data_IF_846883057721
#
_entry.id   IF_846883057721
#
_cell.length_a   1.000
_cell.length_b   1.000
_cell.length_c   1.000
_cell.angle_alpha   90.00
_cell.angle_beta   90.00
_cell.angle_gamma   90.00
#
_symmetry.space_group_name_H-M   'P 1'
#
loop_
_entity.id
_entity.type
_entity.pdbx_description
1 polymer ?
#
# COMPACT_ATOMS: atom_id res chain seq x y z
N UNK A 1 20.68 -14.26 -5.87
CA UNK A 1 20.26 -14.44 -4.27
C UNK A 1 19.15 -13.97 -4.07
N UNK A 2 18.44 -14.84 -2.99
CA UNK A 2 17.06 -14.55 -2.35
C UNK A 2 16.88 -13.66 -1.91
N UNK A 3 15.78 -12.48 -1.57
CA UNK A 3 15.50 -11.53 -0.75
C UNK A 3 14.64 -12.10 0.34
N UNK A 4 15.33 -12.03 1.56
CA UNK A 4 14.81 -12.82 3.06
C UNK A 4 13.84 -11.40 3.62
N UNK A 5 12.61 -11.27 3.58
CA UNK A 5 11.23 -10.66 3.80
C UNK A 5 10.60 -10.80 5.14
N UNK A 6 10.22 -10.00 5.96
CA UNK A 6 9.60 -10.18 7.02
C UNK A 6 8.47 -9.15 7.21
N UNK A 7 7.11 -9.62 7.24
CA UNK A 7 5.69 -9.25 7.33
C UNK A 7 5.45 -8.59 8.85
N UNK A 8 5.71 -7.44 8.80
CA UNK A 8 4.98 -6.49 10.35
C UNK A 8 3.62 -6.36 10.37
N UNK A 9 2.06 -7.11 10.69
CA UNK A 9 1.21 -6.71 10.17
C UNK A 9 0.31 -7.72 9.23
N UNK A 10 -0.06 -8.80 9.50
CA UNK A 10 -0.48 -9.73 8.77
C UNK A 10 -2.48 -9.50 8.88
N UNK A 11 -2.57 -8.69 8.93
CA UNK A 11 -3.73 -8.00 8.11
C UNK A 11 -3.95 -7.59 6.78
N UNK A 12 -5.12 -7.26 6.48
CA UNK A 12 -5.47 -7.23 4.57
C UNK A 12 -4.32 -7.32 3.50
N UNK A 13 -3.22 -5.86 4.03
CA UNK A 13 -2.42 -5.77 2.91
C UNK A 13 -1.23 -7.29 3.43
N UNK A 14 -0.76 -7.45 4.85
CA UNK A 14 0.59 -8.04 4.91
C UNK A 14 -0.38 -9.29 4.59
N UNK A 15 -1.44 -9.85 4.32
CA UNK A 15 -1.92 -11.60 3.58
C UNK A 15 -1.45 -11.21 2.23
N UNK A 16 -2.51 -10.09 1.61
CA UNK A 16 -2.09 -9.67 0.58
C UNK A 16 -1.01 -9.63 -0.49
N UNK A 17 -0.03 -8.94 0.45
CA UNK A 17 1.56 -9.31 -0.30
C UNK A 17 1.85 -10.86 -0.05
N UNK A 18 1.89 -11.48 0.76
CA UNK A 18 1.98 -12.81 0.68
C UNK A 18 1.56 -13.45 -0.99
N UNK A 19 0.22 -13.28 -0.86
CA UNK A 19 -0.90 -14.24 -1.61
C UNK A 19 -0.11 -13.47 -3.13
N UNK A 20 0.13 -12.25 -3.16
CA UNK A 20 0.94 -11.41 -4.74
C UNK A 20 1.92 -12.42 -4.94
N UNK A 21 2.98 -12.44 -3.85
CA UNK A 21 4.33 -13.34 -3.72
C UNK A 21 4.29 -14.44 -4.43
N UNK A 22 3.31 -15.45 -4.17
CA UNK A 22 3.02 -16.81 -4.28
C UNK A 22 2.19 -16.74 -6.03
N UNK A 23 1.48 -16.13 -5.81
CA UNK A 23 0.69 -16.05 -7.25
C UNK A 23 1.17 -15.85 -8.49
N UNK A 24 2.02 -14.74 -8.14
CA UNK A 24 3.24 -14.38 -8.99
C UNK A 24 4.28 -15.59 -9.47
N UNK A 25 4.26 -16.36 -8.80
CA UNK A 25 5.86 -17.64 -9.20
C UNK A 25 6.86 -17.02 -8.94
N UNK A 26 7.16 -15.60 -8.34
CA UNK A 26 8.40 -15.31 -8.04
C UNK A 26 9.29 -16.62 -7.07
N UNK A 27 10.50 -16.37 -7.14
CA UNK A 27 11.29 -17.03 -6.35
C UNK A 27 12.38 -16.11 -5.51
N UNK A 28 12.72 -15.20 -5.78
CA UNK A 28 13.13 -13.95 -5.42
C UNK A 28 13.29 -13.39 -4.34
N UNK A 29 12.07 -13.53 -3.65
CA UNK A 29 11.66 -12.77 -2.80
C UNK A 29 11.42 -13.93 -1.96
N UNK A 30 11.57 -14.13 -0.80
CA UNK A 30 11.33 -15.59 0.42
C UNK A 30 10.77 -14.71 1.70
N UNK A 31 9.59 -15.01 2.08
CA UNK A 31 9.08 -14.26 3.51
C UNK A 31 9.35 -15.59 4.29
N UNK A 32 9.91 -15.24 5.17
CA UNK A 32 10.60 -16.10 6.26
C UNK A 32 9.97 -15.80 7.70
N UNK A 33 9.41 -14.62 8.05
CA UNK A 33 8.99 -14.67 9.44
C UNK A 33 7.48 -13.16 9.15
N UNK A 34 6.75 -13.73 10.29
CA UNK A 34 5.52 -13.11 9.84
C UNK A 34 4.79 -12.63 11.57
N UNK A 35 4.53 -11.54 11.71
CA UNK A 35 4.60 -10.38 13.17
C UNK A 35 2.90 -10.35 13.27
N UNK A 36 2.01 -10.96 13.99
CA UNK A 36 0.81 -10.44 14.02
C UNK A 36 0.23 -11.33 15.74
N UNK A 37 -0.47 -9.91 15.91
CA UNK A 37 -1.19 -10.36 17.22
C UNK A 37 -2.31 -11.56 17.57
N UNK A 38 -2.63 -11.57 16.52
CA UNK A 38 -3.49 -12.84 16.04
C UNK A 38 -3.29 -13.73 16.46
N UNK A 39 -4.15 -14.70 16.81
CA UNK A 39 -3.59 -16.56 16.82
C UNK A 39 -3.40 -16.74 15.61
N UNK A 40 -2.24 -17.67 15.11
CA UNK A 40 -1.61 -18.15 13.71
C UNK A 40 -2.63 -18.75 13.36
N UNK A 41 -3.66 -20.00 13.67
CA UNK A 41 -4.65 -20.49 13.32
C UNK A 41 -5.62 -19.79 12.22
N UNK A 42 -5.86 -18.42 12.99
CA UNK A 42 -6.68 -17.44 12.70
C UNK A 42 -6.00 -16.53 11.44
N UNK A 43 -4.88 -16.44 11.58
CA UNK A 43 -4.44 -15.61 10.34
C UNK A 43 -4.19 -16.63 9.08
N UNK A 44 -4.04 -17.96 9.33
CA UNK A 44 -3.94 -19.04 8.28
C UNK A 44 -5.19 -19.24 7.87
N UNK A 45 -6.40 -19.64 8.56
CA UNK A 45 -8.00 -19.35 7.71
C UNK A 45 -7.98 -18.12 7.23
N UNK A 46 -7.76 -17.04 7.58
CA UNK A 46 -7.97 -15.81 6.50
C UNK A 46 -6.74 -15.52 5.67
N UNK A 47 -6.29 -16.24 5.61
CA UNK A 47 -5.10 -16.30 4.33
C UNK A 47 -5.60 -17.08 3.58
N UNK A 48 -5.98 -18.58 3.72
CA UNK A 48 -6.63 -19.44 2.93
C UNK A 48 -8.24 -18.82 1.99
N UNK A 49 -8.87 -18.35 3.10
CA UNK A 49 -9.81 -17.92 2.44
C UNK A 49 -10.39 -16.24 2.57
N UNK A 50 -10.55 -15.63 1.63
CA UNK A 50 -10.50 -13.77 1.34
C UNK A 50 -12.14 -13.69 1.07
N UNK A 51 -12.91 -13.06 1.61
CA UNK A 51 -14.19 -12.07 1.30
C UNK A 51 -14.15 -11.69 -0.14
N UNK A 52 -12.65 -10.92 -1.20
CA UNK A 52 -12.66 -10.59 -1.97
C UNK A 52 -12.14 -10.98 -2.91
N UNK A 53 -11.33 -11.50 -2.56
CA UNK A 53 -10.01 -12.38 -3.51
C UNK A 53 -10.09 -13.98 -3.56
N UNK A 54 -11.31 -14.54 -3.05
CA UNK A 54 -11.28 -15.65 -2.58
C UNK A 54 -10.68 -16.87 -2.20
N UNK A 55 -10.81 -18.36 -2.03
CA UNK A 55 -9.55 -18.96 -1.89
C UNK A 55 -8.50 -19.02 -2.13
N UNK A 56 -7.62 -18.90 -1.58
CA UNK A 56 -6.23 -18.88 -1.49
C UNK A 56 -5.89 -20.46 -2.82
N UNK A 57 -4.90 -20.38 -3.96
CA UNK A 57 -5.05 -21.48 -4.86
C UNK A 57 -3.63 -22.44 -3.98
N UNK A 58 -3.22 -22.02 -2.97
CA UNK A 58 -2.10 -22.77 -2.40
C UNK A 58 -2.75 -23.49 -1.19
N UNK A 59 -2.84 -24.57 -0.79
CA UNK A 59 -2.89 -25.08 0.44
C UNK A 59 -2.51 -24.52 1.93
N UNK A 60 -2.78 -23.89 2.92
CA UNK A 60 -2.09 -23.60 4.07
C UNK A 60 -2.13 -23.79 5.11
N UNK A 61 -1.09 -24.35 5.67
CA UNK A 61 -0.99 -25.08 6.67
C UNK A 61 -0.70 -24.69 7.70
N UNK A 62 -0.77 -24.69 9.01
CA UNK A 62 -0.13 -24.34 10.29
C UNK A 62 0.14 -25.22 11.41
N UNK A 63 0.97 -24.60 12.52
CA UNK A 63 1.43 -25.09 13.67
C UNK A 63 1.16 -24.50 14.76
N UNK A 64 1.59 -24.40 15.88
CA UNK A 64 1.43 -23.92 17.05
C UNK A 64 1.98 -21.95 16.62
N UNK A 65 3.36 -22.39 15.77
CA UNK A 65 4.28 -20.74 15.51
C UNK A 65 4.42 -21.11 14.41
N UNK A 66 4.14 -21.39 13.31
CA UNK A 66 4.39 -21.13 12.05
C UNK A 66 2.94 -21.28 10.71
N UNK A 67 3.47 -20.62 9.49
CA UNK A 67 2.48 -21.18 8.60
C UNK A 67 3.61 -21.41 7.19
N UNK A 68 2.75 -22.25 6.19
CA UNK A 68 3.19 -22.69 5.31
C UNK A 68 2.49 -22.65 4.56
N UNK A 69 3.04 -22.07 3.05
CA UNK A 69 2.35 -22.32 1.84
C UNK A 69 2.59 -22.79 0.62
N UNK A 70 3.41 -24.15 1.34
CA UNK A 70 3.91 -25.04 -0.04
C UNK A 70 5.18 -24.39 -0.41
N UNK A 71 6.18 -23.35 0.46
CA UNK A 71 7.50 -23.24 -0.01
C UNK A 71 7.87 -23.43 1.73
N UNK A 72 7.76 -24.12 2.46
CA UNK A 72 8.20 -24.49 3.99
C UNK A 72 7.75 -23.27 4.43
N UNK A 73 8.41 -23.75 6.34
CA UNK A 73 7.28 -22.62 7.01
C UNK A 73 8.07 -21.60 7.08
N UNK A 74 6.88 -20.83 7.46
CA UNK A 74 7.19 -18.97 7.76
C UNK A 74 7.06 -18.78 9.18
N UNK A 75 7.63 -18.53 9.89
CA UNK A 75 8.08 -18.37 11.38
C UNK A 75 6.67 -17.41 11.76
N UNK A 76 6.15 -17.61 12.73
CA UNK A 76 4.77 -16.50 13.42
C UNK A 76 5.13 -16.24 14.24
N UNK A 77 4.82 -14.77 14.93
CA UNK A 77 5.50 -14.59 16.18
C UNK A 77 4.12 -13.44 16.51
N UNK A 78 3.76 -13.19 17.74
CA UNK A 78 2.66 -12.19 18.21
C UNK A 78 3.37 -11.27 19.46
N UNK A 79 4.66 -10.64 19.10
CA UNK A 79 5.05 -9.55 19.61
C UNK A 79 4.83 -7.88 19.17
N UNK A 80 4.17 -7.45 20.21
CA UNK A 80 3.72 -5.96 20.34
C UNK A 80 4.80 -5.12 19.99
N UNK A 81 5.98 -5.17 20.73
CA UNK A 81 6.82 -3.97 20.85
C UNK A 81 7.98 -4.08 19.59
N UNK A 82 7.81 -3.60 18.45
CA UNK A 82 9.22 -4.75 17.31
C UNK A 82 10.31 -4.23 17.77
N UNK A 83 10.99 -3.43 19.20
CA UNK A 83 12.32 -3.51 19.36
C UNK A 83 12.56 -5.09 19.56
N UNK A 84 11.70 -6.11 20.36
CA UNK A 84 11.55 -7.70 20.97
C UNK A 84 11.37 -8.61 19.43
N UNK A 85 11.44 -8.03 17.94
CA UNK A 85 10.89 -8.80 16.98
C UNK A 85 12.76 -9.52 16.50
N UNK A 86 12.68 -11.02 16.68
CA UNK A 86 13.93 -11.40 16.15
C UNK A 86 14.59 -11.51 14.86
N UNK A 87 14.41 -10.38 14.25
CA UNK A 87 14.58 -9.97 12.20
C UNK A 87 16.27 -9.71 12.43
N UNK A 88 17.08 -10.14 13.29
CA UNK A 88 18.66 -9.53 12.20
C UNK A 88 18.96 -10.64 11.69
N UNK A 89 18.05 -11.44 10.57
CA UNK A 89 18.40 -12.38 9.81
C UNK A 89 17.23 -11.75 8.60
N UNK A 90 16.87 -10.70 8.49
CA UNK A 90 15.72 -10.36 7.54
C UNK A 90 16.46 -9.07 6.62
N UNK A 91 16.44 -9.18 5.15
CA UNK A 91 16.75 -8.01 3.87
C UNK A 91 15.94 -6.61 4.35
N UNK A 92 14.44 -7.25 4.14
CA UNK A 92 13.80 -6.32 4.10
C UNK A 92 12.36 -6.97 5.42
N UNK A 93 12.29 -5.46 6.20
CA UNK A 93 10.70 -5.50 6.63
C UNK A 93 9.68 -4.69 5.92
N UNK A 94 8.63 -5.54 5.89
CA UNK A 94 6.96 -4.56 5.33
C UNK A 94 6.38 -4.46 6.33
N UNK A 95 6.43 -2.81 6.65
CA UNK A 95 5.48 -2.82 7.75
C UNK A 95 4.28 -2.29 7.28
N UNK A 96 2.93 -3.46 7.81
CA UNK A 96 2.01 -3.62 6.82
C UNK A 96 0.80 -3.21 8.26
N UNK A 97 1.17 -2.69 9.39
CA UNK A 97 -0.05 -2.48 10.78
C UNK A 97 -0.81 -1.64 10.68
N UNK A 98 0.44 -0.52 9.56
CA UNK A 98 -0.14 0.92 9.61
C UNK A 98 -0.11 1.75 10.70
N UNK A 99 0.68 1.40 12.09
CA UNK A 99 0.97 1.96 13.25
C UNK A 99 2.01 2.74 13.13
N UNK A 100 3.14 1.96 12.81
CA UNK A 100 4.93 2.73 12.65
C UNK A 100 5.22 3.46 11.49
N UNK A 101 4.68 4.44 10.54
CA UNK A 101 4.13 5.23 9.70
C UNK A 101 5.38 6.11 9.89
N UNK A 102 6.19 6.50 10.70
CA UNK A 102 6.91 7.68 10.84
C UNK A 102 7.93 7.02 10.75
N UNK A 103 8.95 8.06 9.90
CA UNK A 103 10.49 7.36 10.00
C UNK A 103 11.28 6.71 11.44
N UNK A 104 10.86 7.47 12.26
CA UNK A 104 11.58 7.57 13.40
C UNK A 104 11.16 6.16 14.31
N UNK A 105 9.60 5.79 14.27
CA UNK A 105 9.20 4.58 14.63
C UNK A 105 9.48 3.39 13.92
N UNK A 106 9.39 3.72 12.48
CA UNK A 106 10.10 2.41 11.34
C UNK A 106 11.19 2.50 12.22
N UNK A 107 12.37 3.43 12.55
CA UNK A 107 13.47 2.85 12.06
C UNK A 107 14.22 2.14 13.33
N UNK A 108 13.34 1.40 14.19
CA UNK A 108 13.11 0.10 15.22
C UNK A 108 13.77 -1.26 14.31
N UNK A 109 13.11 -1.47 13.12
CA UNK A 109 13.26 -2.35 12.62
C UNK A 109 15.13 -2.63 12.17
N UNK A 110 15.75 -1.32 11.57
CA UNK A 110 17.07 -1.07 11.58
C UNK A 110 17.70 -1.27 12.51
N UNK A 111 17.11 -0.23 13.64
CA UNK A 111 18.46 -1.27 14.81
C UNK A 111 18.08 -2.69 15.41
N UNK A 112 17.09 -3.23 15.00
CA UNK A 112 16.58 -4.80 15.39
C UNK A 112 17.78 -5.78 13.70
N UNK A 113 18.36 -5.40 13.01
CA UNK A 113 19.37 -5.79 12.04
C UNK A 113 18.51 -6.28 10.88
N UNK A 114 17.71 -5.12 10.57
CA UNK A 114 16.84 -5.63 8.90
C UNK A 114 17.88 -4.29 8.29
N UNK A 115 18.13 -5.06 7.40
CA UNK A 115 18.95 -3.81 5.96
C UNK A 115 17.74 -2.44 5.63
N UNK A 116 16.49 -2.93 5.22
CA UNK A 116 15.86 -1.89 5.08
C UNK A 116 14.19 -2.25 5.04
N UNK A 117 13.83 -1.06 5.54
CA UNK A 117 12.42 -1.11 5.70
C UNK A 117 11.28 -0.39 4.39
N UNK A 118 10.52 -1.06 4.39
CA UNK A 118 9.15 -0.31 3.40
C UNK A 118 7.83 -0.53 3.91
N UNK A 119 7.49 0.70 3.97
CA UNK A 119 6.08 1.09 4.34
C UNK A 119 5.13 1.22 3.89
N UNK A 120 3.93 0.08 3.93
CA UNK A 120 2.89 -0.04 3.09
C UNK A 120 2.26 0.95 3.38
N UNK A 121 2.30 2.17 3.75
CA UNK A 121 1.56 3.61 3.93
C UNK A 121 1.99 4.50 3.66
N UNK A 122 1.83 6.15 3.81
CA UNK A 122 1.98 7.09 3.69
C UNK A 122 2.99 6.93 4.71
N UNK A 123 4.54 7.63 4.89
CA UNK A 123 5.28 7.32 5.73
C UNK A 123 6.20 8.87 5.47
N UNK A 124 5.69 9.46 7.17
CA UNK A 124 6.41 10.70 7.64
C UNK A 124 7.86 10.63 7.50
N UNK A 125 8.30 11.57 6.84
CA UNK A 125 9.99 11.55 6.89
C UNK A 125 10.68 10.41 6.36
N UNK A 126 10.24 9.48 5.93
CA UNK A 126 10.67 8.50 4.52
C UNK A 126 11.47 8.75 4.42
N UNK A 127 12.66 7.88 4.10
CA UNK A 127 13.83 8.36 3.03
C UNK A 127 13.74 8.74 1.66
N UNK A 128 12.46 8.25 0.88
CA UNK A 128 11.70 7.95 -0.54
C UNK A 128 10.24 7.47 -0.27
N UNK A 129 9.88 8.25 -0.84
CA UNK A 129 8.47 7.64 -1.46
C UNK A 129 8.05 7.56 -2.67
N UNK A 130 8.12 5.77 -3.18
CA UNK A 130 7.99 5.48 -4.31
C UNK A 130 6.16 4.91 -4.65
N UNK A 131 6.07 5.18 -5.93
CA UNK A 131 5.19 4.61 -7.04
C UNK A 131 5.99 4.13 -7.96
N UNK A 132 5.40 2.42 -7.83
CA UNK A 132 6.33 2.14 -9.17
C UNK A 132 5.86 2.14 -10.11
N UNK A 133 6.89 2.31 -11.44
CA UNK A 133 6.55 2.69 -12.61
C UNK A 133 6.49 4.02 -13.06
N UNK A 134 6.22 5.02 -11.74
CA UNK A 134 6.31 6.36 -11.60
C UNK A 134 8.14 7.13 -11.69
N UNK A 135 8.26 7.22 -10.57
CA UNK A 135 9.86 6.70 -9.83
C UNK A 135 10.99 6.08 -8.88
N UNK A 136 10.18 4.92 -8.98
CA UNK A 136 10.86 3.74 -8.49
C UNK A 136 12.70 3.66 -9.00
N UNK A 137 12.99 4.57 -10.02
CA UNK A 137 14.27 4.64 -10.55
C UNK A 137 14.72 5.94 -10.06
N UNK A 138 14.03 6.59 -8.86
CA UNK A 138 14.88 7.63 -8.02
C UNK A 138 15.84 6.77 -6.60
N UNK A 139 15.06 5.48 -6.15
CA UNK A 139 16.01 5.02 -5.19
C UNK A 139 17.14 4.63 -4.74
N UNK A 140 17.77 4.82 -4.31
CA UNK A 140 19.17 5.23 -3.86
C UNK A 140 19.47 4.26 -2.49
N UNK A 141 20.79 3.33 -2.97
CA UNK A 141 21.20 2.27 -1.97
C UNK A 141 21.92 2.76 -0.36
N UNK A 142 21.27 4.18 0.04
CA UNK A 142 21.03 5.20 1.15
C UNK A 142 20.05 5.08 1.58
N UNK A 143 18.89 5.19 0.69
CA UNK A 143 17.42 4.99 1.30
C UNK A 143 17.01 3.93 2.08
N UNK A 144 17.49 4.04 3.39
CA UNK A 144 16.80 2.67 3.88
C UNK A 144 15.22 2.82 4.60
N UNK A 145 14.69 3.49 4.62
CA UNK A 145 13.45 3.77 4.94
C UNK A 145 12.28 4.05 3.80
N UNK A 146 11.80 3.70 3.55
CA UNK A 146 11.07 3.74 2.03
C UNK A 146 9.33 3.92 1.95
N UNK A 147 8.20 4.64 1.71
CA UNK A 147 7.05 4.67 1.80
C UNK A 147 6.85 4.22 0.47
N UNK A 148 5.47 2.99 0.29
CA UNK A 148 4.82 2.91 -0.70
C UNK A 148 3.80 3.75 -1.24
N UNK A 149 3.72 4.40 -0.53
CA UNK A 149 2.57 6.04 -0.70
C UNK A 149 1.04 5.46 -0.50
N UNK A 150 0.03 6.32 -0.61
CA UNK A 150 -1.36 5.67 -0.57
C UNK A 150 -1.94 4.75 -1.77
N UNK A 151 -2.55 3.90 -1.45
CA UNK A 151 -3.90 3.28 -2.55
C UNK A 151 -4.16 4.24 -4.56
N UNK A 152 -4.49 5.42 -3.21
CA UNK A 152 -5.03 6.55 -4.08
C UNK A 152 -3.96 6.95 -4.57
N UNK A 153 -2.86 7.59 -4.24
CA UNK A 153 -1.63 7.77 -4.88
C UNK A 153 -1.17 7.34 -5.96
N UNK A 154 -0.99 5.45 -5.39
CA UNK A 154 -0.50 4.69 -6.67
C UNK A 154 -1.58 4.61 -7.87
N UNK A 155 -2.50 4.83 -7.74
CA UNK A 155 -3.61 4.88 -8.68
C UNK A 155 -3.53 6.19 -9.60
N UNK A 156 -3.73 7.43 -8.81
CA UNK A 156 -3.44 8.72 -9.37
C UNK A 156 -2.20 9.15 -10.52
N UNK A 157 -0.62 8.71 -9.54
CA UNK A 157 0.24 9.50 -9.94
C UNK A 157 0.70 8.70 -11.27
N UNK A 158 0.54 7.07 -11.85
CA UNK A 158 0.72 7.13 -13.05
C UNK A 158 0.12 8.01 -13.77
N UNK A 159 -0.85 8.32 -14.18
CA UNK A 159 -2.09 8.87 -14.97
C UNK A 159 -1.60 10.17 -14.80
N UNK A 160 -1.73 11.25 -13.56
CA UNK A 160 -0.67 12.34 -13.16
C UNK A 160 0.36 12.05 -14.13
N UNK A 161 0.87 11.20 -13.97
CA UNK A 161 2.45 11.74 -15.27
C UNK A 161 2.14 11.68 -15.95
N UNK A 162 1.34 11.08 -17.15
CA UNK A 162 1.48 10.48 -18.27
C UNK A 162 0.25 11.86 -19.15
N UNK A 163 -0.25 12.13 -18.31
CA UNK A 163 -1.00 13.57 -18.65
C UNK A 163 -0.14 14.55 -18.43
N UNK A 164 0.77 14.75 -17.49
CA UNK A 164 1.37 16.39 -17.17
C UNK A 164 2.94 16.24 -18.16
N UNK A 165 3.39 15.30 -18.69
CA UNK A 165 4.03 14.68 -19.61
C UNK A 165 3.80 14.85 -21.15
N UNK A 166 2.64 14.64 -21.69
CA UNK A 166 1.99 14.98 -22.66
C UNK A 166 1.41 16.54 -23.06
N UNK A 167 0.28 16.38 -22.33
CA UNK A 167 0.22 17.89 -21.91
C UNK A 167 0.31 18.99 -21.37
N UNK A 168 0.47 18.64 -20.07
CA UNK A 168 0.70 19.56 -18.85
C UNK A 168 -0.27 19.51 -17.89
N UNK A 169 0.10 19.53 -16.94
CA UNK A 169 -1.26 20.26 -15.57
C UNK A 169 -0.70 21.53 -15.20
N UNK A 170 -1.78 22.14 -15.40
CA UNK A 170 -1.56 23.45 -14.67
C UNK A 170 -2.16 23.09 -12.83
N UNK A 171 -2.98 23.34 -13.10
CA UNK A 171 -3.71 22.29 -11.84
C UNK A 171 -4.97 21.36 -11.96
N UNK A 172 -5.00 20.72 -10.73
CA UNK A 172 -6.52 19.96 -10.56
C UNK A 172 -7.16 19.35 -9.33
N UNK A 173 -7.69 19.02 -9.72
CA UNK A 173 -8.81 18.67 -8.21
C UNK A 173 -9.28 17.04 -8.42
N UNK A 174 -9.32 16.57 -7.28
CA UNK A 174 -9.60 14.97 -7.59
C UNK A 174 -10.45 14.58 -6.80
N UNK A 175 -11.50 13.75 -6.88
CA UNK A 175 -12.37 12.73 -5.79
C UNK A 175 -12.06 11.49 -5.87
N UNK A 176 -11.99 10.87 -5.10
CA UNK A 176 -11.24 9.25 -4.76
C UNK A 176 -13.32 8.78 -4.21
N UNK A 177 -13.70 7.65 -5.08
CA UNK A 177 -14.63 7.18 -4.67
C UNK A 177 -14.39 5.61 -4.53
N UNK A 178 -14.00 5.94 -3.18
CA UNK A 178 -13.04 4.83 -2.24
C UNK A 178 -14.02 4.29 -1.25
N UNK A 179 -13.58 2.68 -1.69
CA UNK A 179 -14.05 1.77 -0.45
C UNK A 179 -14.02 1.71 0.35
N UNK A 180 -15.03 0.63 2.05
CA UNK A 180 -14.50 1.09 2.68
C UNK A 180 -13.00 0.03 3.23
N UNK A 181 -12.23 0.43 4.04
CA UNK A 181 -10.98 -0.67 4.42
C UNK A 181 -11.43 -0.89 5.92
N UNK A 182 -10.56 -1.13 6.28
CA UNK A 182 -9.86 -1.64 7.92
C UNK A 182 -10.11 -0.33 9.10
N UNK A 183 -9.64 0.96 8.49
CA UNK A 183 -9.72 2.15 9.39
C UNK A 183 -11.73 2.49 9.42
N UNK A 184 -12.38 1.57 8.77
CA UNK A 184 -14.09 2.05 8.88
C UNK A 184 -14.94 0.60 9.91
N UNK A 185 -15.59 1.26 10.56
CA UNK A 185 -16.32 0.00 11.51
C UNK A 185 -16.62 -0.57 10.75
N UNK A 186 -17.89 -1.68 10.85
CA UNK A 186 -19.05 -2.21 10.76
C UNK A 186 -20.38 -1.14 11.35
N UNK A 187 -20.38 -0.63 12.71
CA UNK A 187 -21.30 0.17 13.48
C UNK A 187 -20.18 1.16 14.14
N UNK A 188 -21.06 1.98 14.23
CA UNK A 188 -20.64 3.46 14.70
C UNK A 188 -19.84 2.91 16.18
N UNK A 189 -18.52 3.62 15.94
CA UNK A 189 -17.41 3.61 17.01
C UNK A 189 -16.60 4.51 17.33
N UNK A 190 -15.52 4.62 17.92
CA UNK A 190 -14.66 5.71 18.33
C UNK A 190 -14.02 5.26 16.89
N UNK A 191 -13.46 6.95 16.39
CA UNK A 191 -12.63 7.35 15.68
C UNK A 191 -12.06 8.54 15.46
N UNK A 192 -10.84 9.32 15.37
CA UNK A 192 -10.74 10.66 15.37
C UNK A 192 -11.12 11.43 14.16
N UNK A 193 -11.27 10.86 13.16
CA UNK A 193 -12.65 11.33 11.93
C UNK A 193 -13.95 11.19 12.48
N UNK A 194 -15.19 12.23 13.08
CA UNK A 194 -16.42 11.02 13.10
C UNK A 194 -17.10 11.50 11.76
N UNK A 195 -16.57 11.48 10.75
CA UNK A 195 -17.23 10.99 9.70
C UNK A 195 -17.14 9.13 9.33
N UNK A 196 -15.57 9.42 10.07
CA UNK A 196 -15.64 7.52 9.31
C UNK A 196 -15.59 6.83 11.04
N UNK A 197 -16.07 7.83 11.89
CA UNK A 197 -16.94 6.86 12.99
C UNK A 197 -18.51 6.24 12.71
N UNK A 198 -19.18 6.45 11.76
CA UNK A 198 -20.19 6.02 11.02
C UNK A 198 -19.50 4.65 10.97
N UNK A 199 -21.18 3.50 10.27
CA UNK A 199 -20.95 2.12 9.79
C UNK A 199 -20.88 2.21 8.48
N UNK A 200 -19.70 1.69 8.31
CA UNK A 200 -18.89 1.74 6.70
C UNK A 200 -20.05 1.31 5.60
N UNK A 201 -20.23 0.32 5.62
CA UNK A 201 -21.82 -0.17 4.76
C UNK A 201 -22.72 0.16 4.57
N UNK A 202 -23.18 1.32 5.11
CA UNK A 202 -24.36 1.73 4.85
C UNK A 202 -24.51 3.35 3.88
N UNK A 203 -24.11 4.10 3.93
CA UNK A 203 -23.80 5.30 2.81
C UNK A 203 -22.87 5.62 2.71
N UNK A 204 -22.95 6.70 1.78
CA UNK A 204 -21.59 7.75 1.32
C UNK A 204 -21.06 8.06 2.89
N UNK A 205 -19.84 8.34 2.44
CA UNK A 205 -19.27 9.22 3.46
C UNK A 205 -18.50 10.22 3.23
N UNK A 206 -18.36 11.59 3.12
CA UNK A 206 -17.15 12.40 2.76
C UNK A 206 -16.17 12.32 3.67
N UNK A 207 -15.23 12.47 3.65
CA UNK A 207 -13.91 12.71 4.35
C UNK A 207 -12.29 13.19 3.72
N UNK A 208 -11.83 13.83 4.56
CA UNK A 208 -10.05 13.91 3.29
C UNK A 208 -9.76 13.02 2.89
N UNK A 209 -8.77 13.89 2.13
CA UNK A 209 -7.43 12.85 1.82
C UNK A 209 -6.12 13.71 1.55
N UNK A 210 -5.25 13.07 1.87
CA UNK A 210 -3.58 13.79 1.76
C UNK A 210 -3.12 13.03 0.14
N UNK A 211 -3.65 11.82 -0.31
CA UNK A 211 -3.47 11.47 -1.74
C UNK A 211 -2.84 12.44 -2.82
N UNK A 212 -4.07 13.70 -3.10
CA UNK A 212 -3.10 14.38 -3.81
C UNK A 212 -2.74 15.16 -4.06
N UNK A 213 -1.98 15.87 -2.96
CA UNK A 213 -1.10 16.47 -1.94
C UNK A 213 0.34 15.64 -2.01
N UNK A 214 0.24 14.06 -1.60
CA UNK A 214 1.04 13.55 -2.20
C UNK A 214 1.83 12.99 -3.42
N UNK A 215 0.80 13.32 -4.44
CA UNK A 215 1.56 13.07 -6.05
C UNK A 215 2.83 14.03 -6.25
N UNK A 216 2.58 15.44 -5.49
CA UNK A 216 4.00 16.09 -5.38
C UNK A 216 5.04 15.51 -4.83
N UNK A 217 5.19 14.56 -4.02
CA UNK A 217 6.17 13.93 -3.38
C UNK A 217 7.16 12.69 -4.26
N UNK A 218 5.88 11.95 -5.02
CA UNK A 218 6.97 11.18 -6.22
C UNK A 218 6.91 12.00 -7.97
N UNK A 219 6.13 12.98 -8.12
CA UNK A 219 6.35 14.07 -8.68
C UNK A 219 6.31 15.17 -8.56
N UNK A 220 7.71 15.92 -8.26
CA UNK A 220 7.62 17.14 -8.06
C UNK A 220 7.11 18.51 -8.46
N UNK A 221 7.13 18.19 -10.48
CA UNK A 221 6.63 19.41 -11.10
C UNK A 221 5.36 19.35 -10.77
N UNK A 222 4.46 17.83 -10.02
CA UNK A 222 3.07 18.39 -9.87
C UNK A 222 2.63 19.06 -8.18
N UNK A 223 3.95 19.32 -7.75
CA UNK A 223 3.67 19.84 -6.29
C UNK A 223 3.16 21.38 -6.10
N UNK A 224 1.93 21.19 -5.07
CA UNK A 224 0.81 22.05 -5.15
C UNK A 224 -0.09 22.63 -6.25
N UNK A 225 0.03 21.42 -7.62
CA UNK A 225 -0.86 21.83 -8.71
C UNK A 225 -2.51 20.81 -8.51
N UNK A 226 -2.26 19.85 -7.43
CA UNK A 226 -3.39 19.02 -7.34
C UNK A 226 -4.24 19.09 -5.64
N UNK A 227 -5.32 19.28 -5.48
CA UNK A 227 -5.92 18.66 -3.73
C UNK A 227 -7.12 17.64 -4.13
N UNK A 228 -7.86 17.62 -3.31
CA UNK A 228 -8.76 16.57 -3.57
C UNK A 228 -9.49 16.21 -2.48
N UNK A 229 -10.39 15.92 -2.69
CA UNK A 229 -11.54 14.82 -1.53
C UNK A 229 -11.55 13.49 -1.56
N UNK A 230 -11.80 12.53 -0.42
CA UNK A 230 -12.73 11.27 -0.60
C UNK A 230 -14.41 10.81 -0.08
N UNK A 231 -14.75 10.27 -1.11
CA UNK A 231 -16.04 9.98 -0.61
C UNK A 231 -16.03 8.57 -0.35
N UNK A 232 -16.06 7.71 0.81
CA UNK A 232 -16.05 6.33 1.35
C UNK A 232 -17.64 6.17 0.82
N UNK A 233 -17.44 4.73 -0.05
CA UNK A 233 -18.28 4.04 -0.07
C UNK A 233 -18.70 2.81 0.51
N UNK A 234 -19.96 2.33 0.30
CA UNK A 234 -20.54 0.76 0.54
C UNK A 234 -19.63 -0.25 -0.10
N UNK A 235 -18.54 -0.25 -0.53
CA UNK A 235 -18.25 -1.58 -1.36
C UNK A 235 -16.87 -1.52 -0.73
N UNK A 236 -16.72 -2.95 -0.67
CA UNK A 236 -15.32 -3.72 0.10
C UNK A 236 -14.33 -3.92 -0.71
N UNK A 237 -14.23 -3.50 -2.12
CA UNK A 237 -13.34 -2.94 -2.78
C UNK A 237 -13.16 -2.60 -3.82
N UNK A 238 -12.23 -2.11 -4.50
CA UNK A 238 -11.96 -1.27 -5.85
C UNK A 238 -13.03 0.49 -5.41
N UNK A 239 -11.61 1.26 -6.00
CA UNK A 239 -11.94 2.26 -5.24
C UNK A 239 -11.71 3.00 -7.07
N UNK A 240 -12.34 4.44 -7.30
CA UNK A 240 -12.19 5.21 -8.17
C UNK A 240 -11.58 6.48 -8.22
N UNK A 241 -10.98 7.11 -9.52
CA UNK A 241 -10.26 8.40 -9.21
C UNK A 241 -11.28 8.77 -10.17
N UNK A 242 -11.65 10.13 -9.68
CA UNK A 242 -12.05 11.00 -10.49
C UNK A 242 -11.41 12.06 -10.89
N UNK A 243 -10.17 12.72 -11.70
CA UNK A 243 -9.70 13.75 -11.79
C UNK A 243 -10.12 14.63 -12.74
N UNK A 244 -10.50 16.07 -12.44
CA UNK A 244 -10.36 16.76 -13.20
C UNK A 244 -9.70 18.06 -12.98
N UNK A 245 -8.67 18.43 -14.08
CA UNK A 245 -7.91 19.34 -14.56
C UNK A 245 -7.92 20.34 -15.60
N UNK A 246 -6.99 21.44 -15.46
CA UNK A 246 -6.81 22.40 -16.40
C UNK A 246 -5.18 21.98 -17.11
N UNK A 247 -5.62 21.90 -18.06
CA UNK A 247 -4.27 21.71 -19.41
C UNK A 247 -3.78 23.14 -19.87
N UNK A 248 -2.35 22.57 -20.15
CA UNK A 248 -1.14 23.80 -20.40
C UNK A 248 -1.35 24.30 -21.24
N UNK A 249 -2.47 23.41 -22.53
CA UNK A 249 -2.49 23.85 -24.38
C UNK A 249 -3.85 22.76 -24.22
N UNK A 250 -4.32 23.39 -25.76
CA UNK A 250 -5.53 22.83 -26.18
C UNK A 250 -5.00 20.73 -26.01
N UNK A 251 -6.32 20.28 -25.81
CA UNK A 251 -6.00 18.60 -26.40
C UNK A 251 -7.22 18.16 -26.60
N UNK A 252 -7.50 17.04 -27.12
CA UNK A 252 -8.59 16.41 -27.27
C UNK A 252 -9.10 15.26 -26.50
N UNK A 253 -10.03 14.54 -26.50
CA UNK A 253 -10.10 13.46 -25.61
C UNK A 253 -9.28 12.07 -26.44
N UNK A 254 -9.37 12.07 -27.68
CA UNK A 254 -8.45 10.67 -28.41
C UNK A 254 -7.08 11.17 -27.91
N UNK A 255 -6.64 12.44 -27.60
CA UNK A 255 -5.47 12.59 -27.82
C UNK A 255 -4.96 12.18 -26.34
N UNK A 256 -5.54 12.19 -25.12
CA UNK A 256 -5.82 12.23 -24.00
C UNK A 256 -5.87 10.50 -23.80
N UNK A 257 -6.90 9.87 -24.39
CA UNK A 257 -6.69 8.17 -24.40
C UNK A 257 -5.31 7.52 -25.25
N UNK A 258 -5.09 8.23 -26.57
CA UNK A 258 -4.01 7.70 -27.07
C UNK A 258 -3.09 7.61 -25.77
N UNK A 259 -2.43 8.58 -25.42
CA UNK A 259 -1.29 8.79 -24.34
C UNK A 259 -1.40 8.09 -23.44
N UNK A 260 -2.40 7.47 -22.72
CA UNK A 260 -2.35 6.52 -21.68
C UNK A 260 -2.87 5.39 -22.30
N UNK A 261 -3.44 5.06 -23.14
CA UNK A 261 -2.90 3.63 -24.07
C UNK A 261 -1.48 3.13 -24.08
N UNK A 262 -0.89 4.25 -24.88
CA UNK A 262 0.70 4.22 -24.85
C UNK A 262 1.87 4.00 -23.95
N UNK A 263 1.29 5.02 -22.79
CA UNK A 263 2.04 4.55 -21.84
C UNK A 263 1.28 3.13 -21.04
N UNK A 264 0.65 2.45 -20.97
CA UNK A 264 -0.10 1.48 -20.57
C UNK A 264 0.64 -0.08 -20.79
N UNK A 265 0.76 0.14 -22.86
CA UNK A 265 1.54 -0.87 -23.33
C UNK A 265 3.10 -0.45 -23.13
N UNK A 266 3.40 0.31 -22.85
CA UNK A 266 5.06 0.94 -22.46
C UNK A 266 5.58 0.63 -21.08
N UNK A 267 4.80 0.27 -20.00
CA UNK A 267 4.73 0.11 -18.43
C UNK A 267 5.69 -0.67 -18.29
N UNK A 268 6.91 -0.66 -17.31
CA UNK A 268 7.73 -1.31 -16.28
C UNK A 268 6.39 -3.05 -16.31
#
# INVERSE_FOLDING_TARGET
MTVKVAINGFGRIGRNVLRAIIESGRTDIEVVAINDLGPVATNAHLLQFDSVHGRFPVEVKSTASTIDVGRGPIEVTAIRNPAELPWAHVDIVMECTGIFRDREKAAVYLENGASRVLVSAPSKGADNTIVYGVNHDTLTADQLIVSNASCTTNCLAPVAKVLHDKIGIVKGFMTTIHSYTGDQPTLDTMHSDLYRARAAAMSMIPTTTGAAKAVGLVLPALKGKLDGVAIRVPTPNVSVVDLTFEAARDTTVEEINEAIIAAAGAGP
#
